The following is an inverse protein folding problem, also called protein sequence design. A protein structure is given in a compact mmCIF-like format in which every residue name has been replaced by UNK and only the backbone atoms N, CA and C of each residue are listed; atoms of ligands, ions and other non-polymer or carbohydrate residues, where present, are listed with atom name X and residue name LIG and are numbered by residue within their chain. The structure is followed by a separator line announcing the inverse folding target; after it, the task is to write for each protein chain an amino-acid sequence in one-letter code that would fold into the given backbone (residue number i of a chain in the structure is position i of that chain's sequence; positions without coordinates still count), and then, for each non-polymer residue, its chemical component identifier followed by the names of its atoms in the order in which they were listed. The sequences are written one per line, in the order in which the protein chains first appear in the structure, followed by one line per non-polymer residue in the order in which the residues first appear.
data_IF_288564228976
#
_entry.id   IF_288564228976
#
_cell.length_a   1.000
_cell.length_b   1.000
_cell.length_c   1.000
_cell.angle_alpha   90.00
_cell.angle_beta   90.00
_cell.angle_gamma   90.00
#
_symmetry.space_group_name_H-M   'P 1'
#
loop_
_entity.id
_entity.type
_entity.pdbx_description
1 polymer ?
#
# COMPACT_ATOMS: atom_id res chain seq x y z
N UNK A 1 -10.54 3.48 -4.21
CA UNK A 1 -10.61 4.74 -4.01
C UNK A 1 -10.04 5.89 -5.34
N UNK A 2 -10.34 6.80 -5.05
CA UNK A 2 -9.86 7.70 -6.23
C UNK A 2 -9.01 9.12 -5.91
N UNK A 3 -8.19 9.34 -6.49
CA UNK A 3 -6.89 10.63 -5.97
C UNK A 3 -7.19 11.35 -4.88
N UNK A 4 -8.63 11.71 -5.45
CA UNK A 4 -8.98 12.86 -4.13
C UNK A 4 -9.63 12.54 -2.98
N UNK A 5 -9.45 11.04 -2.64
CA UNK A 5 -9.55 10.30 -1.53
C UNK A 5 -8.62 10.47 -0.39
N UNK A 6 -7.16 10.05 -1.21
CA UNK A 6 -6.44 9.83 -0.57
C UNK A 6 -5.48 10.75 -0.15
N UNK A 7 -5.35 11.08 1.39
CA UNK A 7 -4.27 11.67 2.22
C UNK A 7 -2.70 11.47 2.20
N UNK A 8 -1.99 12.37 1.89
CA UNK A 8 -1.01 11.84 2.54
C UNK A 8 -0.24 12.18 3.78
N UNK A 9 0.53 10.66 4.64
CA UNK A 9 0.25 11.10 5.84
C UNK A 9 -0.62 10.20 6.27
N UNK A 10 -1.77 9.26 5.78
CA UNK A 10 -2.81 8.75 6.28
C UNK A 10 -2.67 6.90 5.60
N UNK A 11 -3.29 6.76 6.93
CA UNK A 11 -3.09 4.95 6.36
C UNK A 11 -4.36 4.53 5.41
N UNK A 12 -3.99 3.57 4.66
CA UNK A 12 -4.73 2.72 3.86
C UNK A 12 -3.98 1.43 4.04
N UNK A 13 -5.04 0.57 3.36
CA UNK A 13 -4.82 -0.68 3.42
C UNK A 13 -5.31 -1.16 1.63
N UNK A 14 -4.33 -2.06 0.93
CA UNK A 14 -4.10 -2.39 -0.24
C UNK A 14 -4.05 -4.03 0.08
N UNK A 15 -4.63 -4.66 -1.20
CA UNK A 15 -4.63 -5.91 -1.53
C UNK A 15 -3.51 -6.53 -3.14
N UNK A 16 -2.54 -6.75 -3.02
CA UNK A 16 -2.20 -6.97 -4.10
C UNK A 16 -2.32 -8.58 -4.15
N UNK A 17 -2.21 -8.80 -5.58
CA UNK A 17 -1.90 -10.70 -6.27
C UNK A 17 -0.95 -10.99 -5.67
N UNK A 18 0.21 -10.20 -6.04
CA UNK A 18 1.77 -10.77 -5.06
C UNK A 18 1.70 -10.87 -3.66
N UNK A 19 0.59 -10.40 -2.56
CA UNK A 19 0.71 -10.46 -1.44
C UNK A 19 -0.39 -11.21 -0.74
N UNK A 20 -0.58 -12.71 -0.28
CA UNK A 20 -1.29 -13.24 -0.08
C UNK A 20 -2.58 -12.94 1.16
N UNK A 21 -1.83 -11.36 1.46
CA UNK A 21 -2.71 -10.94 2.56
C UNK A 21 -2.51 -9.41 2.60
N UNK A 22 -3.59 -8.75 2.75
CA UNK A 22 -4.08 -6.81 3.15
C UNK A 22 -3.15 -6.76 3.61
N UNK A 23 -2.00 -5.32 3.15
CA UNK A 23 -1.14 -4.75 4.06
C UNK A 23 -1.68 -3.31 4.15
N UNK A 24 -1.01 -2.66 5.02
CA UNK A 24 -1.54 -1.73 5.68
C UNK A 24 0.01 -0.61 5.21
N UNK A 25 -0.34 0.72 4.95
CA UNK A 25 0.73 1.18 4.65
C UNK A 25 0.16 2.56 4.65
N UNK A 26 1.20 3.78 4.76
CA UNK A 26 1.02 5.49 5.04
C UNK A 26 0.95 5.91 3.65
N UNK A 27 0.46 6.71 3.29
CA UNK A 27 0.43 7.54 2.05
C UNK A 27 1.88 8.63 2.24
N UNK A 28 3.07 8.30 1.31
CA UNK A 28 4.08 9.63 0.88
C UNK A 28 3.89 9.86 0.15
N UNK A 29 3.38 9.33 -0.96
CA UNK A 29 3.87 10.27 -2.42
C UNK A 29 2.16 9.80 -3.09
N UNK A 30 1.49 10.58 -4.08
CA UNK A 30 0.88 10.48 -5.24
C UNK A 30 0.91 10.55 -6.33
N UNK A 31 0.70 9.67 -7.42
CA UNK A 31 1.08 10.04 -9.14
C UNK A 31 -0.97 10.13 -9.43
N UNK A 32 -0.49 9.98 -10.86
CA UNK A 32 -2.04 10.10 -11.54
C UNK A 32 -2.79 8.87 -11.38
N UNK A 33 -2.52 7.73 -10.89
CA UNK A 33 -3.65 7.00 -10.99
C UNK A 33 -3.13 5.75 -9.51
N UNK A 34 -2.05 6.04 -9.05
CA UNK A 34 -1.24 5.24 -7.95
C UNK A 34 -1.37 6.08 -6.78
N UNK A 35 -0.72 5.79 -5.42
CA UNK A 35 -0.24 6.06 -4.45
C UNK A 35 1.05 5.43 -4.18
N UNK A 36 2.12 5.90 -2.95
CA UNK A 36 3.00 4.97 -2.86
C UNK A 36 2.94 5.19 -1.90
N UNK A 37 2.93 4.04 -0.89
CA UNK A 37 2.44 3.63 0.69
C UNK A 37 4.28 3.02 0.96
N UNK A 38 3.95 3.89 2.25
CA UNK A 38 5.21 3.37 3.11
C UNK A 38 4.42 1.96 4.19
N UNK A 39 4.83 0.66 3.74
CA UNK A 39 4.76 -0.13 4.38
C UNK A 39 5.08 -0.29 6.09
N UNK A 40 3.61 -0.43 6.92
CA UNK A 40 3.90 -0.23 8.48
C UNK A 40 3.42 -2.14 8.95
N UNK A 41 2.67 -2.04 8.37
CA UNK A 41 2.54 -3.47 8.66
C UNK A 41 2.52 -4.45 7.55
N UNK A 42 2.64 -6.07 7.27
CA UNK A 42 2.43 -7.07 6.29
C UNK A 42 2.73 -7.71 6.76
N UNK A 43 2.23 -9.12 6.20
CA UNK A 43 2.13 -10.23 7.08
C UNK A 43 3.07 -11.53 5.92
N UNK A 44 4.57 -11.86 5.83
CA UNK A 44 5.55 -12.13 5.18
C UNK A 44 5.54 -13.48 5.30
N UNK A 45 4.48 -13.89 4.40
CA UNK A 45 4.54 -15.59 4.12
C UNK A 45 5.53 -16.10 3.34
N UNK A 46 6.37 -14.81 2.50
CA UNK A 46 6.97 -14.84 1.64
C UNK A 46 8.40 -13.55 2.09
N UNK A 47 9.04 -14.48 3.34
CA UNK A 47 10.36 -13.16 3.92
C UNK A 47 10.96 -12.83 2.54
N UNK A 48 11.08 -13.87 1.44
CA UNK A 48 12.46 -13.46 0.91
C UNK A 48 11.83 -12.51 -0.31
N UNK A 49 10.84 -12.53 -0.74
CA UNK A 49 10.02 -11.80 -1.64
C UNK A 49 10.39 -10.30 -1.50
N UNK A 50 10.25 -10.16 0.66
CA UNK A 50 9.90 -8.45 0.54
C UNK A 50 11.41 -8.02 1.51
N UNK A 51 12.08 -8.63 1.62
CA UNK A 51 13.65 -7.86 1.77
C UNK A 51 14.17 -6.75 0.82
N UNK A 52 13.22 -7.32 -0.55
CA UNK A 52 13.88 -5.77 -1.49
C UNK A 52 13.07 -4.65 -1.88
N UNK A 53 11.77 -5.01 -0.92
CA UNK A 53 10.59 -3.95 -0.80
C UNK A 53 11.13 -3.00 0.39
N UNK A 54 12.34 -2.02 -0.05
CA UNK A 54 12.57 -0.94 0.88
C UNK A 54 11.41 -0.21 1.89
N UNK A 55 10.29 -0.82 2.22
CA UNK A 55 8.71 -0.32 2.93
C UNK A 55 8.46 0.03 1.58
N UNK A 56 8.62 0.36 0.99
CA UNK A 56 7.38 1.70 -0.09
C UNK A 56 7.22 0.47 -1.13
N UNK A 57 5.32 0.31 -1.52
CA UNK A 57 4.51 0.22 -2.56
C UNK A 57 4.28 0.70 -3.09
N UNK A 58 3.91 0.82 -4.92
CA UNK A 58 3.28 1.75 -5.88
C UNK A 58 1.87 0.98 -5.84
N UNK A 59 0.52 1.38 -5.79
CA UNK A 59 -0.61 0.59 -5.47
C UNK A 59 -1.44 1.94 -6.65
N UNK A 60 -2.45 1.40 -6.74
CA UNK A 60 -3.53 1.83 -7.78
C UNK A 60 -4.92 2.54 -6.81
N UNK A 61 -5.05 3.37 -7.09
CA UNK A 61 -6.15 3.60 -6.15
C UNK A 61 -7.52 3.06 -5.94
N UNK A 62 -7.85 2.64 -6.77
CA UNK A 62 -9.20 1.35 -6.57
C UNK A 62 -8.43 0.65 -6.31
N UNK A 63 -7.37 0.18 -6.05
CA UNK A 63 -6.81 -1.24 -5.14
C UNK A 63 -7.05 -1.24 -3.52
N UNK A 64 -7.21 0.49 -3.12
CA UNK A 64 -6.98 1.02 -1.74
C UNK A 64 -8.65 0.81 -1.46
N UNK A 65 -8.03 0.86 0.00
CA UNK A 65 -9.67 1.02 1.08
C UNK A 65 -9.00 1.40 2.43
N UNK A 66 -9.79 1.94 2.94
CA UNK A 66 -9.49 2.86 4.36
C UNK A 66 -9.50 1.59 5.34
N UNK A 67 -8.92 1.48 6.12
CA UNK A 67 -8.62 0.10 7.38
C UNK A 67 -9.60 0.37 8.26
N UNK A 68 -9.99 -1.08 8.24
CA UNK A 68 -11.54 -0.90 9.10
C UNK A 68 -11.34 -1.17 10.37
#
# INVERSE_FOLDING_TARGET
MNKEDIIIDNLYEGSSELLQFPFCGVATALHENSAVLQLSTFNPLDKEKIEDLKGYVIVRYRDLSLPK
#
